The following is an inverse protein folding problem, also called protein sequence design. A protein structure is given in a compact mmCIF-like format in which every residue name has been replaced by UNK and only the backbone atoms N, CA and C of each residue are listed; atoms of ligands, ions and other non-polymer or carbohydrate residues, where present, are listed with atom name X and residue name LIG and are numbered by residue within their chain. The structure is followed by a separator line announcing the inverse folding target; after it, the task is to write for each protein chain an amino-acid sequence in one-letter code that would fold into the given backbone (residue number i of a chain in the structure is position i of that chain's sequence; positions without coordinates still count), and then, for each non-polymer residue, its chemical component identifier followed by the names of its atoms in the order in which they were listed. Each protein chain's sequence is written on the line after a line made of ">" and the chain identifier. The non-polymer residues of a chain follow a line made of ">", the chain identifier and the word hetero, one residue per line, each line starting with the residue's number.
data_IF_317267935052
#
_entry.id   IF_317267935052
#
_cell.length_a   1.000
_cell.length_b   1.000
_cell.length_c   1.000
_cell.angle_alpha   90.00
_cell.angle_beta   90.00
_cell.angle_gamma   90.00
#
_symmetry.space_group_name_H-M   'P 1'
#
loop_
_entity.id
_entity.type
_entity.pdbx_description
1 polymer ?
#
# COMPACT_ATOMS: atom_id res chain seq x y z
N UNK A 1 2.14 4.51 -0.30
CA UNK A 1 2.11 3.20 -1.67
C UNK A 1 0.83 3.45 -2.59
N UNK A 2 0.83 3.70 -3.36
CA UNK A 2 -1.10 3.79 -3.80
C UNK A 2 -0.87 2.78 -5.29
N UNK A 3 -1.92 2.46 -5.74
CA UNK A 3 -1.93 1.77 -7.16
C UNK A 3 -1.59 2.74 -8.43
N UNK A 4 -0.97 2.16 -9.31
CA UNK A 4 -0.32 2.74 -10.45
C UNK A 4 -1.22 3.65 -11.59
N UNK A 5 -2.72 2.67 -11.32
CA UNK A 5 -4.05 2.94 -12.25
C UNK A 5 -4.90 4.26 -11.81
N UNK A 6 -4.61 4.46 -9.93
CA UNK A 6 -4.82 5.62 -9.13
C UNK A 6 -3.91 6.24 -8.31
N UNK A 7 -2.90 6.54 -9.42
CA UNK A 7 -2.04 7.40 -8.78
C UNK A 7 -2.47 8.90 -8.25
N UNK A 8 -3.08 8.98 -7.59
CA UNK A 8 -3.56 10.60 -6.99
C UNK A 8 -2.83 11.24 -6.15
N UNK A 9 -2.00 10.69 -4.99
CA UNK A 9 -1.01 11.66 -4.14
C UNK A 9 0.53 11.77 -5.81
N UNK A 10 1.17 10.93 -6.57
CA UNK A 10 2.02 11.38 -7.11
C UNK A 10 1.76 12.07 -8.27
N UNK A 11 0.21 12.31 -8.93
CA UNK A 11 0.48 13.12 -10.04
C UNK A 11 -1.16 13.21 -10.37
N UNK A 12 -2.08 12.90 -9.22
CA UNK A 12 -3.88 13.18 -9.41
C UNK A 12 -4.38 12.16 -10.60
N UNK A 13 -3.92 11.02 -10.56
CA UNK A 13 -4.59 10.06 -11.04
C UNK A 13 -5.84 9.97 -10.44
N UNK A 14 -7.10 9.70 -11.23
CA UNK A 14 -8.39 8.74 -10.68
C UNK A 14 -8.75 7.55 -11.33
N UNK A 15 -7.60 6.67 -11.55
CA UNK A 15 -8.00 5.90 -12.63
C UNK A 15 -9.48 4.62 -11.62
N UNK A 16 -9.63 3.18 -12.21
CA UNK A 16 -10.00 2.20 -11.26
C UNK A 16 -8.71 1.80 -10.83
N UNK A 17 -8.69 0.47 -10.15
CA UNK A 17 -7.90 -0.81 -9.53
C UNK A 17 -8.69 -1.99 -8.72
N UNK A 18 -7.51 -2.90 -8.71
CA UNK A 18 -8.55 -3.42 -7.66
C UNK A 18 -7.60 -3.80 -6.67
N UNK A 19 -6.68 -3.54 -5.85
CA UNK A 19 -6.48 -2.86 -4.88
C UNK A 19 -7.39 -2.65 -3.74
N UNK A 20 -8.38 -3.83 -3.04
CA UNK A 20 -9.03 -3.00 -2.20
C UNK A 20 -8.60 -2.56 -0.97
N UNK A 21 -9.36 -1.91 -0.86
CA UNK A 21 -9.06 -0.94 0.97
C UNK A 21 -7.84 0.11 1.14
N UNK A 22 -7.56 0.63 -0.71
CA UNK A 22 -6.50 1.67 -0.81
C UNK A 22 -7.03 2.62 -1.88
N UNK A 23 -6.57 3.70 -2.08
CA UNK A 23 -6.60 4.68 -3.53
C UNK A 23 -7.78 5.38 -3.59
N UNK A 24 -8.27 5.71 -2.96
CA UNK A 24 -9.65 6.49 -2.89
C UNK A 24 -10.26 7.59 -3.63
N UNK A 25 -9.28 7.99 -4.69
CA UNK A 25 -9.18 9.12 -5.57
C UNK A 25 -8.67 10.55 -4.90
N UNK A 26 -8.59 10.56 -3.64
CA UNK A 26 -8.14 11.64 -2.41
C UNK A 26 -6.97 11.45 -1.82
N UNK A 27 -6.65 12.89 -1.34
CA UNK A 27 -5.81 13.05 -0.62
C UNK A 27 -6.47 12.60 0.81
N UNK A 28 -5.90 11.27 1.52
CA UNK A 28 -7.31 11.71 3.20
C UNK A 28 -6.65 12.35 3.81
N UNK A 29 -8.02 13.14 4.43
CA UNK A 29 -7.87 14.30 5.91
C UNK A 29 -6.50 14.12 6.33
N UNK A 30 -6.87 13.12 7.86
CA UNK A 30 -6.09 12.82 8.33
C UNK A 30 -4.20 12.25 8.00
N UNK A 31 -4.37 12.09 6.72
CA UNK A 31 -2.77 11.72 6.18
C UNK A 31 -1.92 12.97 6.73
N UNK A 32 -1.28 13.13 7.67
CA UNK A 32 0.05 13.75 7.76
C UNK A 32 1.06 13.16 6.81
N UNK A 33 0.54 14.60 5.50
CA UNK A 33 1.44 14.55 4.50
C UNK A 33 3.02 14.98 4.49
N UNK A 34 3.29 15.72 5.85
CA UNK A 34 4.82 16.09 6.01
C UNK A 34 5.68 14.53 6.34
N UNK A 35 4.99 13.72 6.67
CA UNK A 35 5.62 12.03 7.36
C UNK A 35 5.56 11.58 5.98
N UNK A 36 5.56 11.75 4.64
CA UNK A 36 5.34 11.04 3.41
C UNK A 36 6.61 11.44 3.03
N UNK A 37 7.72 10.89 2.86
CA UNK A 37 9.12 11.26 1.90
C UNK A 37 8.95 10.87 0.98
N UNK A 38 8.02 9.35 0.50
CA UNK A 38 7.92 8.74 -1.00
C UNK A 38 6.60 8.37 -1.09
N UNK A 39 6.43 8.59 -2.40
CA UNK A 39 4.76 7.70 -2.62
C UNK A 39 5.62 6.84 -3.85
N UNK A 40 5.03 5.54 -3.91
CA UNK A 40 5.60 4.70 -5.02
C UNK A 40 4.19 3.81 -5.57
N UNK A 41 4.28 3.67 -6.53
CA UNK A 41 3.54 3.28 -7.60
C UNK A 41 3.92 1.75 -7.61
N UNK A 42 2.05 1.27 -7.46
CA UNK A 42 2.69 -0.66 -7.88
C UNK A 42 1.11 -0.69 -8.60
N UNK A 43 1.12 -1.49 -9.58
CA UNK A 43 0.47 -1.75 -10.96
C UNK A 43 -0.30 -3.12 -9.63
N UNK A 44 -1.98 -2.77 -10.31
CA UNK A 44 -2.91 -3.38 -9.56
C UNK A 44 -2.54 -4.90 -9.56
N UNK A 45 -2.45 -5.51 -10.84
CA UNK A 45 -2.59 -6.91 -11.40
C UNK A 45 -1.38 -7.26 -10.75
N UNK A 46 -0.59 -6.80 -10.86
CA UNK A 46 1.08 -7.67 -10.13
C UNK A 46 0.42 -8.07 -8.75
N UNK A 47 0.02 -7.19 -8.04
CA UNK A 47 -0.74 -7.07 -6.24
C UNK A 47 -1.50 -8.36 -6.41
N UNK A 48 -2.28 -8.38 -7.55
CA UNK A 48 -3.36 -10.19 -7.35
C UNK A 48 -2.46 -11.45 -7.69
N UNK A 49 -1.94 -11.13 -9.31
CA UNK A 49 -0.91 -11.92 -9.37
C UNK A 49 0.37 -12.53 -7.84
N UNK A 50 0.83 -11.81 -7.30
CA UNK A 50 1.29 -11.78 -6.24
C UNK A 50 0.66 -12.54 -5.15
N UNK A 51 -0.49 -12.92 -4.82
CA UNK A 51 -1.34 -13.03 -3.96
C UNK A 51 -1.86 -14.08 -4.38
N UNK A 52 -1.95 -14.53 -5.71
CA UNK A 52 -2.71 -15.78 -6.50
C UNK A 52 -1.11 -16.88 -6.05
N UNK A 53 0.20 -16.12 -6.45
CA UNK A 53 1.60 -17.09 -6.34
C UNK A 53 2.00 -17.31 -4.98
N UNK A 54 1.65 -16.61 -3.33
CA UNK A 54 1.65 -16.66 -2.64
C UNK A 54 0.35 -18.06 -1.48
N UNK A 55 -0.26 -17.89 -2.65
CA UNK A 55 -1.59 -18.91 -2.09
C UNK A 55 -1.39 -20.45 -2.39
N UNK A 56 -1.01 -20.55 -3.40
CA UNK A 56 -0.75 -21.48 -4.54
C UNK A 56 0.62 -21.94 -4.91
N UNK A 57 1.48 -21.15 -4.97
CA UNK A 57 3.07 -21.15 -5.81
C UNK A 57 3.83 -21.42 -4.62
N UNK A 58 3.66 -22.54 -3.40
CA UNK A 58 4.60 -22.71 -2.30
C UNK A 58 5.89 -23.17 -2.75
N UNK A 59 5.80 -24.25 -4.22
CA UNK A 59 6.77 -24.75 -4.40
C UNK A 59 8.10 -23.88 -4.99
N UNK A 60 7.14 -22.70 -5.83
CA UNK A 60 7.43 -21.49 -6.57
C UNK A 60 7.99 -21.26 -5.71
N UNK A 61 8.01 -20.28 -4.13
CA UNK A 61 8.42 -19.53 -3.00
C UNK A 61 9.79 -20.30 -2.83
N UNK A 62 9.68 -21.96 -2.93
CA UNK A 62 10.60 -22.53 -2.17
C UNK A 62 12.48 -22.35 -3.20
N UNK A 63 11.54 -22.85 -4.49
CA UNK A 63 12.53 -22.68 -5.85
C UNK A 63 13.21 -21.51 -5.16
N UNK A 64 12.72 -20.43 -5.00
CA UNK A 64 13.14 -18.61 -4.71
C UNK A 64 14.13 -18.95 -3.61
N UNK A 65 14.38 -19.65 -2.76
CA UNK A 65 14.85 -19.66 -1.86
C UNK A 65 13.79 -19.20 -0.40
N UNK A 66 12.51 -19.39 -0.28
CA UNK A 66 11.65 -19.15 0.97
C UNK A 66 11.71 -20.21 1.61
N UNK A 67 11.90 -20.65 3.17
CA UNK A 67 11.65 -21.76 3.17
C UNK A 67 10.56 -22.47 3.17
N UNK A 68 10.68 -23.77 3.17
CA UNK A 68 9.28 -24.06 2.68
C UNK A 68 8.06 -24.42 4.33
N UNK A 69 8.48 -24.11 5.65
CA UNK A 69 7.39 -24.09 6.78
C UNK A 69 6.77 -22.69 6.37
N UNK A 70 7.87 -21.73 6.17
CA UNK A 70 7.63 -19.95 5.64
C UNK A 70 6.63 -19.94 4.82
N UNK A 71 6.79 -20.34 3.79
CA UNK A 71 6.14 -20.35 2.29
C UNK A 71 4.77 -21.05 2.75
N UNK A 72 3.87 -22.20 3.50
CA UNK A 72 3.43 -22.56 3.68
C UNK A 72 2.04 -21.70 5.11
N UNK A 73 2.99 -20.86 5.57
CA UNK A 73 2.50 -20.27 6.40
C UNK A 73 2.08 -19.02 6.05
N UNK A 74 2.57 -18.54 4.78
CA UNK A 74 2.16 -17.34 4.04
C UNK A 74 0.70 -17.55 3.59
N UNK A 75 0.40 -18.66 3.63
CA UNK A 75 -0.37 -19.12 2.03
C UNK A 75 -2.23 -17.98 1.89
N UNK A 76 -2.18 -17.61 3.64
CA UNK A 76 -3.27 -17.23 4.09
C UNK A 76 -3.49 -15.77 4.86
N UNK A 77 -2.41 -15.32 4.94
CA UNK A 77 -1.80 -14.30 5.68
C UNK A 77 -2.08 -13.11 5.02
N UNK A 78 -2.19 -13.38 3.92
CA UNK A 78 -2.52 -11.53 3.26
C UNK A 78 -3.58 -11.01 2.18
N UNK A 79 -3.82 -9.93 2.20
CA UNK A 79 -4.90 -9.35 0.90
C UNK A 79 -3.84 -8.87 -0.46
N UNK A 80 -4.55 -8.30 -1.30
CA UNK A 80 -4.48 -7.75 -2.23
C UNK A 80 -3.40 -5.87 -2.07
N UNK A 81 -3.93 -5.87 -0.60
CA UNK A 81 -3.35 -4.77 -0.52
C UNK A 81 -1.96 -4.78 0.49
N UNK A 82 -2.13 -5.59 0.89
CA UNK A 82 -0.97 -6.21 1.94
C UNK A 82 0.22 -6.43 0.62
N UNK A 83 -0.09 -7.62 -0.31
CA UNK A 83 0.85 -7.53 -1.66
C UNK A 83 1.37 -6.38 -2.14
N UNK A 84 0.44 -4.99 -2.06
CA UNK A 84 0.97 -4.10 -2.84
C UNK A 84 2.00 -3.41 -1.48
N UNK A 85 1.53 -3.87 -0.51
CA UNK A 85 2.32 -3.34 0.57
C UNK A 85 4.23 -3.88 0.40
N UNK A 86 4.00 -5.38 0.23
CA UNK A 86 5.36 -5.83 0.28
C UNK A 86 6.27 -5.80 -0.88
N UNK A 87 5.33 -5.51 -2.14
CA UNK A 87 5.88 -5.47 -3.49
C UNK A 87 6.70 -3.93 -3.49
N UNK A 88 5.90 -2.78 -3.08
CA UNK A 88 6.58 -1.35 -2.18
C UNK A 88 7.58 -1.15 -1.69
N UNK A 89 7.56 -1.94 -0.56
CA UNK A 89 8.88 -2.81 -0.07
C UNK A 89 9.95 -2.91 -0.69
N UNK A 90 9.55 -4.26 -1.50
CA UNK A 90 10.96 -4.56 -1.92
C UNK A 90 11.66 -3.48 -3.03
N UNK A 91 10.19 -2.62 -3.23
CA UNK A 91 10.66 -1.53 -4.71
C UNK A 91 11.32 -0.72 -3.75
N UNK A 92 11.26 -0.30 -2.80
CA UNK A 92 12.04 0.75 -1.41
C UNK A 92 13.15 0.01 -1.21
N UNK A 93 13.13 -0.83 -0.64
CA UNK A 93 14.68 -0.99 -0.08
C UNK A 93 15.84 -1.68 -1.67
N UNK A 94 15.36 -1.67 -2.53
CA UNK A 94 16.19 -1.68 -4.12
C UNK A 94 16.63 -0.24 -4.13
N UNK A 95 15.43 1.04 -4.54
CA UNK A 95 16.19 1.96 -4.08
C UNK A 95 16.65 2.95 -3.46
N UNK A 96 16.11 2.60 -2.28
CA UNK A 96 17.34 3.09 -0.84
C UNK A 96 18.64 2.50 -0.61
N UNK A 97 19.04 1.31 -1.62
CA UNK A 97 19.85 0.48 -1.50
C UNK A 97 20.12 -0.26 -0.21
N UNK A 98 19.11 -0.48 0.27
CA UNK A 98 19.13 -1.53 1.36
C UNK A 98 20.37 -2.71 1.34
N UNK A 99 20.93 -3.02 2.43
CA UNK A 99 21.63 -4.14 2.49
C UNK A 99 20.97 -5.02 3.56
N UNK A 100 21.33 -6.03 3.98
CA UNK A 100 21.76 -7.26 4.61
C UNK A 100 20.87 -6.90 6.28
N UNK A 101 21.68 -5.98 6.58
CA UNK A 101 21.87 -5.39 8.01
C UNK A 101 20.37 -4.15 8.16
N UNK A 102 19.90 -4.13 6.87
CA UNK A 102 18.93 -3.02 7.25
C UNK A 102 17.37 -3.83 7.00
N UNK A 103 16.64 -2.86 7.81
CA UNK A 103 15.28 -3.49 8.41
C UNK A 103 14.17 -2.64 7.39
N UNK A 104 13.33 -3.19 7.05
CA UNK A 104 12.14 -3.15 6.12
C UNK A 104 10.75 -3.65 6.76
N UNK A 105 10.18 -2.65 7.69
CA UNK A 105 8.77 -2.75 8.13
C UNK A 105 7.62 -2.44 6.80
N UNK A 106 6.90 -3.39 6.86
CA UNK A 106 5.49 -3.46 6.14
C UNK A 106 4.47 -3.86 6.62
N UNK A 107 3.25 -3.20 6.04
CA UNK A 107 2.10 -4.05 7.13
C UNK A 107 0.85 -4.79 5.75
N UNK A 108 0.86 -5.57 6.66
CA UNK A 108 -0.57 -7.23 5.82
C UNK A 108 -1.86 -6.43 6.86
N UNK A 109 -2.48 -6.02 5.66
CA UNK A 109 -4.04 -5.24 6.28
C UNK A 109 -4.94 -6.84 6.63
N UNK A 110 -4.96 -7.02 6.04
CA UNK A 110 -5.95 -8.34 5.89
C UNK A 110 -5.44 -9.90 5.68
N UNK A 111 -6.13 -10.76 5.37
CA UNK A 111 -5.85 -11.75 5.40
C UNK A 111 -7.00 -12.62 3.76
N UNK A 112 -6.18 -13.42 3.31
CA UNK A 112 -6.66 -14.25 2.12
C UNK A 112 -8.42 -14.09 1.91
N UNK A 113 -9.05 -14.72 3.08
CA UNK A 113 -10.16 -15.22 3.59
C UNK A 113 -11.24 -14.52 2.33
N UNK A 114 -11.09 -13.04 2.17
CA UNK A 114 -11.98 -11.81 1.16
C UNK A 114 -11.62 -12.28 -0.01
N UNK A 115 -10.85 -12.79 -0.38
CA UNK A 115 -10.28 -12.68 -2.10
C UNK A 115 -10.46 -13.52 -2.87
N UNK A 116 -11.14 -15.08 -2.31
CA UNK A 116 -11.59 -15.97 -3.43
C UNK A 116 -12.26 -15.49 -4.75
N UNK A 117 -12.82 -14.41 -4.67
CA UNK A 117 -13.62 -14.52 -6.08
C UNK A 117 -12.55 -13.11 -7.35
N UNK A 118 -11.99 -12.69 -6.26
CA UNK A 118 -10.45 -12.09 -6.84
C UNK A 118 -9.63 -12.89 -7.64
N UNK A 119 -9.27 -13.90 -7.15
CA UNK A 119 -8.97 -14.98 -7.99
C UNK A 119 -9.50 -15.68 -8.73
N UNK A 120 -10.53 -15.88 -8.61
CA UNK A 120 -11.29 -16.77 -9.96
C UNK A 120 -11.40 -15.50 -10.67
N UNK A 121 -12.00 -14.69 -10.83
CA UNK A 121 -11.66 -13.13 -11.87
C UNK A 121 -10.11 -13.11 -12.69
N UNK A 122 -9.17 -13.00 -12.01
CA UNK A 122 -7.81 -13.33 -12.17
C UNK A 122 -8.06 -14.80 -13.34
N UNK A 123 -8.20 -16.12 -12.83
CA UNK A 123 -8.42 -17.03 -13.76
C UNK A 123 -9.22 -17.06 -15.07
N UNK A 124 -10.38 -16.10 -14.64
CA UNK A 124 -10.78 -16.27 -15.82
C UNK A 124 -10.05 -15.67 -17.11
N UNK A 125 -9.26 -14.18 -16.57
CA UNK A 125 -8.88 -13.16 -17.43
C UNK A 125 -7.67 -14.05 -18.22
N UNK A 126 -6.86 -14.73 -17.22
CA UNK A 126 -6.06 -15.63 -18.08
C UNK A 126 -6.05 -17.06 -18.71
N UNK A 127 -5.40 -17.13 -19.73
CA UNK A 127 -5.60 -18.47 -20.16
C UNK A 127 -5.66 -19.62 -19.25
N UNK A 128 -4.08 -19.83 -18.84
CA UNK A 128 -4.02 -20.44 -18.07
C UNK A 128 -3.21 -20.14 -16.67
N UNK A 129 -3.23 -20.68 -15.65
CA UNK A 129 -3.10 -19.75 -13.74
C UNK A 129 -1.60 -21.64 -13.65
N UNK A 130 -1.48 -22.51 -14.50
CA UNK A 130 -0.47 -23.32 -14.07
C UNK A 130 1.10 -22.98 -13.43
N UNK A 131 1.59 -23.81 -12.80
CA UNK A 131 2.67 -23.52 -12.05
C UNK A 131 3.66 -22.59 -13.05
N UNK A 132 4.00 -22.70 -14.20
CA UNK A 132 5.04 -22.79 -15.18
C UNK A 132 4.89 -21.27 -15.36
N UNK A 133 3.28 -20.58 -15.49
CA UNK A 133 3.26 -19.33 -15.64
C UNK A 133 3.46 -18.59 -14.00
N UNK A 134 2.81 -19.24 -13.12
CA UNK A 134 2.83 -18.75 -11.69
C UNK A 134 4.66 -18.26 -11.98
N UNK A 135 5.74 -19.10 -11.54
CA UNK A 135 7.14 -18.97 -11.73
C UNK A 135 7.27 -18.05 -12.32
N UNK A 136 6.86 -17.79 -13.97
CA UNK A 136 7.20 -16.89 -14.67
C UNK A 136 6.83 -15.34 -13.83
N UNK A 137 5.57 -14.85 -13.09
CA UNK A 137 5.41 -14.00 -12.51
C UNK A 137 5.73 -14.11 -11.46
N UNK A 138 6.63 -14.97 -10.68
CA UNK A 138 6.79 -14.75 -9.67
C UNK A 138 8.47 -14.16 -9.72
N UNK A 139 8.96 -14.52 -10.65
CA UNK A 139 10.23 -13.80 -11.00
C UNK A 139 10.00 -12.62 -11.59
N UNK A 140 9.32 -12.30 -12.68
CA UNK A 140 8.64 -10.91 -12.87
C UNK A 140 8.19 -10.10 -12.18
N UNK A 141 7.52 -10.59 -11.02
CA UNK A 141 7.08 -9.34 -9.81
C UNK A 141 7.98 -9.33 -8.25
N UNK A 142 8.20 -10.31 -8.33
CA UNK A 142 9.40 -10.39 -6.99
C UNK A 142 11.13 -9.83 -7.25
N UNK A 143 11.49 -10.41 -8.30
CA UNK A 143 12.61 -10.33 -8.83
C UNK A 143 12.90 -9.39 -9.42
N UNK A 144 11.98 -9.02 -10.67
CA UNK A 144 12.30 -8.24 -11.48
C UNK A 144 11.59 -6.26 -11.65
N UNK A 145 10.93 -6.62 -10.16
CA UNK A 145 10.27 -5.20 -9.80
C UNK A 145 11.38 -3.86 -10.14
N UNK A 146 11.34 -3.44 -11.08
CA UNK A 146 12.58 -2.19 -11.01
C UNK A 146 12.23 -1.04 -10.34
N UNK A 147 12.75 -0.13 -10.56
CA UNK A 147 12.58 1.43 -9.80
C UNK A 147 11.82 2.50 -10.29
N UNK A 148 11.54 1.87 -10.96
CA UNK A 148 10.44 2.79 -11.79
C UNK A 148 9.52 3.47 -10.82
N UNK A 149 8.83 4.67 -11.03
CA UNK A 149 7.25 4.81 -10.32
C UNK A 149 7.57 5.17 -8.99
N UNK A 150 8.97 6.13 -8.62
CA UNK A 150 8.80 6.22 -7.08
C UNK A 150 8.97 7.67 -6.98
N UNK A 151 8.59 8.62 -6.31
CA UNK A 151 8.45 9.99 -6.30
C UNK A 151 8.52 10.23 -4.53
N UNK A 152 9.82 11.00 -4.98
CA UNK A 152 10.22 12.19 -3.69
C UNK A 152 9.47 13.17 -3.69
N UNK A 153 9.11 12.94 -2.07
CA UNK A 153 7.78 14.27 -1.64
C UNK A 153 9.12 14.97 -0.67
N UNK A 154 10.22 14.79 -0.12
CA UNK A 154 11.14 15.40 0.67
C UNK A 154 11.08 16.79 1.00
N UNK A 155 11.27 17.46 -0.31
CA UNK A 155 11.46 18.84 -0.14
C UNK A 155 10.36 19.61 0.24
N UNK A 156 10.28 20.78 0.33
CA UNK A 156 8.81 21.59 0.82
C UNK A 156 8.17 21.91 -0.49
N UNK A 157 8.95 22.11 -1.50
CA UNK A 157 8.02 22.37 -3.08
C UNK A 157 6.81 21.12 -2.91
N UNK A 158 7.66 19.85 -2.84
CA UNK A 158 6.72 18.64 -2.88
C UNK A 158 5.65 18.02 -1.95
N UNK A 159 6.11 18.46 -1.04
CA UNK A 159 5.49 18.36 0.78
C UNK A 159 3.86 19.79 0.08
N UNK A 160 4.47 20.52 -0.65
CA UNK A 160 3.49 21.54 -0.88
C UNK A 160 2.54 20.88 -1.94
N UNK A 161 2.98 20.66 -2.95
CA UNK A 161 1.76 19.50 -3.85
C UNK A 161 1.02 18.61 -2.98
N UNK A 162 1.54 18.10 -2.02
CA UNK A 162 0.26 16.99 -1.10
C UNK A 162 -0.59 17.71 -0.80
N UNK A 163 -0.07 18.97 -0.03
CA UNK A 163 -1.12 20.08 0.94
C UNK A 163 -2.00 20.66 -0.19
N UNK A 164 -1.64 20.94 -1.58
CA UNK A 164 -2.76 21.62 -2.31
C UNK A 164 -3.52 20.25 -3.11
N UNK A 165 -3.08 19.15 -3.19
CA UNK A 165 -4.03 18.17 -3.47
C UNK A 165 -4.77 17.74 -2.14
N UNK A 166 -5.07 17.22 -0.95
CA UNK A 166 -5.20 17.65 0.17
C UNK A 166 -6.45 18.78 0.20
N UNK A 167 -5.87 20.05 -0.11
CA UNK A 167 -7.34 21.12 0.09
C UNK A 167 -7.81 21.68 -1.48
N UNK A 168 -7.46 21.09 -2.34
CA UNK A 168 -8.23 20.70 -3.72
C UNK A 168 -9.52 19.68 -3.29
N UNK A 169 -9.17 18.42 -2.74
CA UNK A 169 -9.99 17.97 -2.09
C UNK A 169 -11.02 17.44 -1.32
N UNK A 170 -10.51 18.68 -0.12
CA UNK A 170 -11.65 18.58 1.21
C UNK A 170 -12.09 20.29 1.28
N UNK A 171 -11.83 21.22 0.19
CA UNK A 171 -12.95 22.93 0.22
C UNK A 171 -14.20 21.98 -0.02
N UNK A 172 -14.48 20.82 -1.15
CA UNK A 172 -15.53 20.97 -1.68
C UNK A 172 -16.73 20.13 -0.64
N UNK A 173 -15.99 19.73 0.32
CA UNK A 173 -16.82 18.95 1.68
C UNK A 173 -16.66 20.11 2.61
N UNK A 174 -16.47 21.08 2.56
CA UNK A 174 -16.70 21.94 3.69
C UNK A 174 -15.78 22.53 4.62
N UNK A 175 -14.86 21.97 4.34
CA UNK A 175 -13.48 21.99 5.32
C UNK A 175 -12.76 23.52 5.29
N UNK A 176 -12.75 24.59 5.53
CA UNK A 176 -12.44 25.67 5.76
C UNK A 176 -10.27 25.25 5.15
N UNK A 177 -10.39 26.66 4.57
CA UNK A 177 -8.53 26.77 4.19
C UNK A 177 -7.83 26.89 5.26
N UNK A 178 -8.23 27.71 6.49
CA UNK A 178 -7.63 27.82 7.34
C UNK A 178 -7.38 26.38 8.60
N UNK A 179 -8.60 25.41 8.29
CA UNK A 179 -8.71 24.21 9.24
C UNK A 179 -7.39 23.53 7.88
N UNK A 180 -7.21 23.46 6.76
CA UNK A 180 -6.40 22.55 5.92
C UNK A 180 -4.98 23.14 6.35
N UNK A 181 -5.01 24.59 6.17
CA UNK A 181 -3.90 25.11 6.65
C UNK A 181 -3.29 25.22 8.16
N UNK A 182 -3.70 24.42 9.34
CA UNK A 182 -3.33 24.11 10.52
C UNK A 182 -2.77 22.82 10.53
N UNK A 183 -3.34 22.33 10.08
CA UNK A 183 -2.50 20.95 9.14
C UNK A 183 -0.83 20.59 9.13
N UNK A 184 -0.68 22.32 8.74
CA UNK A 184 0.93 21.88 8.38
C UNK A 184 2.03 22.58 9.32
N UNK A 185 1.33 22.11 10.28
CA UNK A 185 2.05 22.72 11.82
C UNK A 185 2.39 21.36 12.68
N UNK A 186 3.04 20.83 13.11
CA UNK A 186 3.70 19.37 13.85
C UNK A 186 2.98 19.41 14.98
N UNK A 187 2.49 20.68 15.84
CA UNK A 187 1.44 21.17 16.43
C UNK A 187 0.19 20.71 16.40
N UNK A 188 -0.52 20.46 15.40
CA UNK A 188 -1.80 20.03 15.21
C UNK A 188 -1.55 18.58 15.52
N UNK A 189 -0.94 17.96 14.63
CA UNK A 189 -0.61 16.29 14.81
C UNK A 189 -0.46 15.81 16.34
N UNK A 190 0.11 16.67 17.17
CA UNK A 190 0.23 16.43 18.17
C UNK A 190 -0.79 16.90 19.11
N UNK A 191 -1.51 17.76 19.21
CA UNK A 191 -3.35 17.83 19.89
C UNK A 191 -4.07 16.94 19.12
N UNK A 192 -3.95 16.64 17.86
CA UNK A 192 -5.19 15.61 17.86
C UNK A 192 -4.42 13.81 18.69
N UNK A 193 -3.11 13.60 18.36
CA UNK A 193 -2.92 12.33 18.57
C UNK A 193 -2.68 12.40 20.64
N UNK A 194 -2.71 13.57 21.46
CA UNK A 194 -3.22 13.57 22.62
C UNK A 194 -4.63 13.32 23.39
N UNK A 195 -5.41 13.14 22.33
CA UNK A 195 -6.91 13.17 22.54
C UNK A 195 -6.93 11.44 22.87
N UNK A 196 -6.64 10.61 22.52
CA UNK A 196 -6.14 9.37 22.64
C UNK A 196 -6.81 8.48 23.43
N UNK A 197 -6.38 9.33 24.63
CA UNK A 197 -6.53 8.80 26.33
C UNK A 197 -8.05 9.15 26.72
N UNK A 198 -8.21 10.23 26.08
CA UNK A 198 -9.68 10.65 26.46
C UNK A 198 -10.66 9.54 25.40
N UNK A 199 -10.59 9.73 24.45
CA UNK A 199 -11.35 8.87 23.41
C UNK A 199 -11.07 7.13 24.17
N UNK A 200 -10.11 6.76 24.77
CA UNK A 200 -10.32 5.11 25.25
C UNK A 200 -10.95 5.43 26.37
N UNK A 201 -10.60 6.07 27.02
CA UNK A 201 -11.73 6.00 28.20
C UNK A 201 -13.09 6.03 28.26
N UNK A 202 -13.55 7.04 27.02
CA UNK A 202 -15.20 7.39 26.68
C UNK A 202 -15.56 5.82 25.94
N UNK A 203 -14.71 5.32 25.48
CA UNK A 203 -15.09 4.08 24.74
C UNK A 203 -15.01 2.65 25.71
N UNK A 204 -13.82 2.80 26.57
CA UNK A 204 -13.89 1.46 27.84
C UNK A 204 -15.75 2.12 28.84
N UNK A 205 -15.81 3.28 28.88
CA UNK A 205 -17.33 3.77 29.53
C UNK A 205 -18.33 3.23 28.73
N UNK A 206 -18.48 3.55 27.38
CA UNK A 206 -19.40 2.72 26.69
C UNK A 206 -19.33 1.43 26.20
N UNK A 207 -18.18 0.76 26.64
CA UNK A 207 -18.12 -0.71 26.30
C UNK A 207 -18.11 -1.51 27.32
N UNK A 208 -18.43 -0.99 28.86
CA UNK A 208 -18.71 -1.57 30.13
C UNK A 208 -17.09 -2.26 30.32
#
# INVERSE_FOLDING_TARGET
>A
LEPYECATLAFGGLGQHRIEGIGDKMCTLIHNVLNTDFVTLVQDDDCVKALKIVYDGTDILVKMGVDREIAESMKELFGVSGMCNILGAIKMAKHLRLGPDDNVVTIATDSFDRYYSVIEDLEKRYLETADFVLERWAKDIFHGIGEDNIYDFRTAKDKERLFQQKEKDWLPFGYSKEYIDSMRKQEFWEIEYSKIPDYDKKIKEMRG
#
